data_IF_914775214082
#
_entry.id   IF_914775214082
#
_cell.length_a   1.000
_cell.length_b   1.000
_cell.length_c   1.000
_cell.angle_alpha   90.00
_cell.angle_beta   90.00
_cell.angle_gamma   90.00
#
_symmetry.space_group_name_H-M   'P 1'
#
loop_
_entity.id
_entity.type
_entity.pdbx_description
1 polymer ?
#
# COMPACT_ATOMS: atom_id res chain seq x y z
N UNK A 1 -28.53 26.11 -1.61
CA UNK A 1 -27.25 26.10 -1.26
C UNK A 1 -26.99 25.20 -0.35
N UNK A 2 -26.52 23.90 -1.35
CA UNK A 2 -25.58 23.14 -1.09
C UNK A 2 -24.49 22.73 0.32
N UNK A 3 -25.03 21.78 1.33
CA UNK A 3 -24.40 21.81 2.59
C UNK A 3 -23.04 21.01 2.29
N UNK A 4 -21.83 21.69 2.19
CA UNK A 4 -20.78 21.17 2.10
C UNK A 4 -20.52 20.76 3.90
N UNK A 5 -20.91 19.38 3.77
CA UNK A 5 -20.52 18.95 4.75
C UNK A 5 -19.26 18.88 5.59
N UNK A 6 -19.31 19.79 6.44
CA UNK A 6 -18.16 19.64 7.29
C UNK A 6 -17.53 18.50 7.66
N UNK A 7 -16.16 18.04 6.66
CA UNK A 7 -15.32 17.25 6.68
C UNK A 7 -14.75 17.41 8.38
N UNK A 8 -15.73 16.76 9.57
CA UNK A 8 -14.81 16.35 10.81
C UNK A 8 -13.51 15.60 9.93
N UNK A 9 -12.24 15.97 10.86
CA UNK A 9 -11.48 15.53 10.75
C UNK A 9 -11.18 13.81 10.93
N UNK A 10 -11.84 13.14 10.21
CA UNK A 10 -12.31 11.41 10.22
C UNK A 10 -10.57 10.97 10.58
N UNK A 11 -10.63 10.21 11.54
CA UNK A 11 -8.97 9.35 11.08
C UNK A 11 -9.14 7.93 10.12
N UNK A 12 -8.33 8.04 9.04
CA UNK A 12 -8.39 7.47 7.81
C UNK A 12 -8.76 5.95 8.31
N UNK A 13 -9.74 5.13 7.73
CA UNK A 13 -9.70 4.12 7.55
C UNK A 13 -8.72 3.19 7.05
N UNK A 14 -7.78 2.55 7.73
CA UNK A 14 -6.68 1.34 6.66
C UNK A 14 -7.58 0.43 6.02
N UNK A 15 -7.29 0.28 4.60
CA UNK A 15 -8.08 -1.13 4.41
C UNK A 15 -6.36 -1.97 3.74
N UNK A 16 -6.08 -3.24 4.36
CA UNK A 16 -5.01 -3.84 4.44
C UNK A 16 -5.68 -5.08 2.67
N UNK A 17 -4.87 -4.90 1.98
CA UNK A 17 -5.19 -5.82 0.68
C UNK A 17 -4.09 -7.05 0.10
N UNK A 18 -4.53 -8.10 0.54
CA UNK A 18 -3.74 -9.37 0.81
C UNK A 18 -3.87 -9.71 -0.43
N UNK A 19 -2.35 -10.17 -0.98
CA UNK A 19 -2.02 -11.03 -2.34
C UNK A 19 -2.69 -12.54 -2.52
N UNK A 20 -1.86 -12.64 -3.09
CA UNK A 20 -2.03 -14.93 -3.94
C UNK A 20 -2.20 -15.10 -2.57
N UNK A 21 -3.52 -15.99 -2.37
CA UNK A 21 -3.15 -17.01 -1.21
C UNK A 21 -3.68 -16.62 0.14
N UNK A 22 -4.22 -14.60 0.14
CA UNK A 22 -4.45 -14.15 1.57
C UNK A 22 -3.08 -14.39 2.31
N UNK A 23 -3.87 -13.48 3.90
CA UNK A 23 -2.61 -13.18 4.73
C UNK A 23 -3.13 -13.98 5.93
N UNK A 24 -2.21 -15.06 5.70
CA UNK A 24 -2.66 -15.85 7.08
C UNK A 24 -2.58 -15.15 8.53
N UNK A 25 -2.51 -16.12 9.42
CA UNK A 25 -2.81 -15.47 10.79
C UNK A 25 -1.60 -15.31 11.25
N UNK A 26 -0.51 -15.65 11.10
CA UNK A 26 0.84 -15.06 11.41
C UNK A 26 1.53 -14.16 10.08
N UNK A 27 0.61 -13.63 9.39
CA UNK A 27 0.88 -12.53 8.37
C UNK A 27 0.78 -11.09 9.19
N UNK A 28 1.66 -10.22 8.96
CA UNK A 28 1.30 -8.45 9.74
C UNK A 28 0.03 -8.11 9.26
N UNK A 29 -0.44 -8.23 8.13
CA UNK A 29 -1.57 -8.01 7.78
C UNK A 29 -2.97 -8.42 9.05
N UNK A 30 -2.35 -9.65 8.86
CA UNK A 30 -3.64 -9.96 9.94
C UNK A 30 -3.52 -9.26 11.39
N UNK A 31 -2.52 -9.55 11.54
CA UNK A 31 -1.79 -9.18 13.41
C UNK A 31 -2.03 -7.42 13.25
N UNK A 32 -2.62 -7.02 12.20
CA UNK A 32 -2.37 -5.45 11.87
C UNK A 32 -4.04 -5.45 12.46
N UNK A 33 -5.28 -6.07 11.46
CA UNK A 33 -6.74 -6.29 11.56
C UNK A 33 -7.07 -6.37 12.95
N UNK A 34 -6.13 -7.76 14.04
CA UNK A 34 -6.56 -8.32 14.99
C UNK A 34 -6.73 -7.12 15.91
N UNK A 35 -4.95 -6.19 15.73
CA UNK A 35 -4.79 -4.85 17.00
C UNK A 35 -5.39 -3.19 16.85
N UNK A 36 -5.55 -3.20 15.54
CA UNK A 36 -5.76 -1.59 15.16
C UNK A 36 -7.67 -2.03 14.94
N UNK A 37 -8.11 -0.84 15.34
CA UNK A 37 -9.92 -0.46 15.42
C UNK A 37 -10.05 -0.22 14.21
N UNK A 38 -9.43 0.68 13.49
CA UNK A 38 -9.02 1.66 12.33
C UNK A 38 -8.70 0.91 10.93
N UNK A 39 -8.37 -0.76 11.19
CA UNK A 39 -8.07 -1.58 9.95
C UNK A 39 -9.21 -2.82 9.66
N UNK A 40 -9.12 -2.66 8.21
CA UNK A 40 -10.26 -3.95 7.69
C UNK A 40 -9.73 -4.41 6.49
N UNK A 41 -10.05 -5.66 6.74
CA UNK A 41 -9.29 -6.41 5.29
C UNK A 41 -10.39 -6.34 4.31
N UNK A 42 -10.11 -5.75 3.20
CA UNK A 42 -10.62 -6.01 2.04
C UNK A 42 -10.90 -7.56 1.54
N UNK A 43 -12.20 -8.39 1.30
CA UNK A 43 -12.45 -9.72 1.48
C UNK A 43 -12.30 -9.33 -0.21
N UNK A 44 -11.36 -9.85 -1.15
CA UNK A 44 -11.09 -9.82 -2.66
C UNK A 44 -11.42 -10.92 -2.85
N UNK A 45 -11.94 -12.18 -2.15
CA UNK A 45 -12.23 -13.64 -2.79
C UNK A 45 -11.41 -14.34 -3.78
N UNK A 46 -12.23 -15.44 -4.30
CA UNK A 46 -10.98 -16.12 -4.96
C UNK A 46 -9.27 -16.10 -4.80
N UNK A 47 -8.71 -15.72 -3.70
CA UNK A 47 -7.17 -16.29 -3.04
C UNK A 47 -6.61 -17.26 -4.07
N UNK A 48 -7.13 -18.21 -4.34
CA UNK A 48 -6.22 -19.25 -5.01
C UNK A 48 -5.87 -19.10 -6.14
N UNK A 49 -7.50 -18.14 -6.93
CA UNK A 49 -7.22 -17.80 -8.47
C UNK A 49 -7.84 -16.78 -8.83
N UNK A 50 -7.06 -15.53 -8.63
CA UNK A 50 -6.84 -14.40 -8.52
C UNK A 50 -7.81 -13.65 -9.78
N UNK A 51 -8.14 -13.04 -9.94
CA UNK A 51 -9.18 -12.36 -11.31
C UNK A 51 -8.89 -10.78 -11.21
N UNK A 52 -8.10 -10.20 -12.10
CA UNK A 52 -8.12 -8.93 -12.11
C UNK A 52 -9.03 -8.20 -11.99
N UNK A 53 -10.08 -7.78 -12.97
CA UNK A 53 -11.55 -7.18 -12.43
C UNK A 53 -12.43 -7.36 -11.79
N UNK A 54 -11.87 -8.77 -11.06
CA UNK A 54 -12.86 -9.07 -9.93
C UNK A 54 -12.24 -8.43 -8.64
N UNK A 55 -11.48 -8.46 -8.49
CA UNK A 55 -10.36 -8.01 -7.18
C UNK A 55 -10.47 -6.20 -7.45
N UNK A 56 -10.18 -5.50 -8.29
CA UNK A 56 -10.67 -4.00 -8.81
C UNK A 56 -11.87 -4.02 -8.28
N UNK A 57 -13.09 -5.08 -8.80
CA UNK A 57 -14.27 -4.15 -8.68
C UNK A 57 -14.37 -4.51 -7.16
N UNK A 58 -14.26 -5.16 -6.42
CA UNK A 58 -14.44 -5.79 -5.15
C UNK A 58 -13.81 -4.47 -3.74
N UNK A 59 -12.23 -4.06 -4.72
CA UNK A 59 -11.98 -3.18 -3.92
C UNK A 59 -11.97 -2.23 -4.13
N UNK A 60 -12.76 -1.98 -4.87
CA UNK A 60 -13.52 -0.26 -5.47
C UNK A 60 -14.84 0.18 -4.42
N UNK A 61 -15.59 -1.27 -4.14
CA UNK A 61 -16.75 -1.44 -3.03
C UNK A 61 -16.19 -1.15 -1.99
N UNK A 62 -15.53 -1.82 -1.74
CA UNK A 62 -14.65 -1.63 -0.07
C UNK A 62 -14.03 -0.52 -0.11
N UNK A 63 -13.86 0.66 -0.76
CA UNK A 63 -12.93 1.68 -0.79
C UNK A 63 -14.75 2.84 -0.51
N UNK A 64 -15.66 2.82 -1.11
CA UNK A 64 -17.22 3.05 -1.26
C UNK A 64 -17.79 3.22 0.02
N UNK A 65 -17.47 2.06 0.39
CA UNK A 65 -17.77 1.89 1.77
C UNK A 65 -17.20 2.54 3.02
N UNK A 66 -16.20 2.72 3.12
CA UNK A 66 -15.29 3.36 4.02
C UNK A 66 -15.74 4.74 4.95
N UNK A 67 -16.83 5.67 4.11
CA UNK A 67 -17.08 6.57 4.68
C UNK A 67 -16.28 7.57 5.31
N UNK A 68 -15.07 7.36 5.05
CA UNK A 68 -14.21 8.27 5.74
C UNK A 68 -12.80 8.14 4.57
N UNK A 69 -11.63 9.07 4.67
CA UNK A 69 -10.21 8.85 3.87
C UNK A 69 -10.16 7.66 4.15
N UNK A 70 -9.50 7.26 2.94
CA UNK A 70 -9.10 5.60 2.65
C UNK A 70 -7.62 5.41 2.90
N UNK A 71 -6.83 4.75 3.58
CA UNK A 71 -5.47 5.02 3.22
C UNK A 71 -5.03 3.24 2.47
N UNK A 72 -4.50 2.70 1.97
CA UNK A 72 -4.40 1.72 1.12
C UNK A 72 -3.17 0.91 1.78
N UNK A 73 -3.27 -0.61 2.26
CA UNK A 73 -1.84 -1.27 2.86
C UNK A 73 -1.99 -2.54 1.91
N UNK A 74 -1.34 -2.33 1.03
CA UNK A 74 -1.09 -3.83 -0.19
C UNK A 74 0.32 -4.81 0.10
N UNK A 75 0.06 -5.84 0.06
CA UNK A 75 0.47 -7.04 -0.27
C UNK A 75 1.02 -7.73 -1.33
N UNK A 76 2.10 -7.84 -2.18
CA UNK A 76 1.91 -9.03 -3.40
C UNK A 76 1.01 -8.14 -4.54
N UNK A 77 0.53 -9.50 -4.63
CA UNK A 77 -0.50 -9.34 -5.82
C UNK A 77 -1.64 -8.48 -5.68
N UNK A 78 -1.81 -8.04 -4.14
CA UNK A 78 -2.82 -6.34 -3.44
C UNK A 78 -1.94 -5.60 -4.23
N UNK A 79 -1.08 -5.24 -3.99
CA UNK A 79 0.09 -3.97 -4.78
C UNK A 79 -0.51 -3.71 -6.31
N UNK A 80 -0.56 -4.77 -6.90
CA UNK A 80 -1.06 -4.77 -8.57
C UNK A 80 -2.60 -4.30 -8.44
N UNK A 81 -3.33 -4.92 -7.58
CA UNK A 81 -4.51 -4.70 -7.78
C UNK A 81 -5.13 -3.06 -7.35
N UNK A 82 -3.86 -2.42 -6.44
CA UNK A 82 -4.52 -1.07 -5.88
C UNK A 82 -4.14 -0.44 -7.31
N UNK A 83 -2.80 -0.85 -8.04
CA UNK A 83 -2.56 -0.18 -9.09
C UNK A 83 -3.06 0.10 -10.30
N UNK A 84 -3.99 -1.14 -10.64
CA UNK A 84 -5.06 -1.23 -11.51
C UNK A 84 -6.47 -0.97 -11.40
N UNK A 85 -6.68 -1.28 -10.07
CA UNK A 85 -7.90 -0.23 -9.32
C UNK A 85 -7.91 1.57 -9.74
N UNK A 86 -6.34 1.61 -9.33
CA UNK A 86 -6.12 3.58 -9.69
C UNK A 86 -6.33 3.67 -11.15
N UNK A 87 -5.91 2.68 -12.23
CA UNK A 87 -5.96 3.18 -13.87
C UNK A 87 -7.46 3.05 -14.25
N UNK A 88 -8.28 2.23 -13.78
CA UNK A 88 -9.38 2.18 -14.02
C UNK A 88 -10.21 2.65 -13.19
N UNK A 89 -10.25 3.17 -11.64
CA UNK A 89 -11.72 3.83 -11.26
C UNK A 89 -10.65 4.99 -10.92
N UNK A 90 -10.35 6.08 -11.75
CA UNK A 90 -9.21 7.57 -11.36
C UNK A 90 -10.24 8.49 -10.40
N UNK A 91 -10.04 8.87 -9.56
CA UNK A 91 -10.13 9.81 -8.78
C UNK A 91 -9.06 10.94 -8.56
N UNK A 92 -9.84 12.12 -8.00
CA UNK A 92 -9.36 13.46 -7.46
C UNK A 92 -7.81 13.11 -6.90
N UNK A 93 -6.93 13.94 -6.99
CA UNK A 93 -5.91 12.95 -6.35
C UNK A 93 -6.02 13.40 -4.90
N UNK A 94 -5.64 11.99 -4.13
CA UNK A 94 -5.81 12.10 -2.22
C UNK A 94 -7.36 11.71 -1.95
N UNK A 95 -8.44 11.50 -2.66
CA UNK A 95 -9.64 11.27 -2.22
C UNK A 95 -10.27 10.18 -3.70
N UNK A 96 -10.88 9.19 -2.90
CA UNK A 96 -10.90 8.66 -1.45
C UNK A 96 -10.19 7.97 -1.14
N UNK A 97 -9.16 7.10 -1.89
CA UNK A 97 -8.04 7.03 -1.28
C UNK A 97 -7.34 7.86 -1.29
N UNK A 98 -6.76 8.53 -0.04
CA UNK A 98 -5.87 9.46 0.45
C UNK A 98 -4.25 9.51 0.14
N UNK A 99 -4.05 7.58 0.27
CA UNK A 99 -2.25 6.85 0.39
C UNK A 99 -2.31 5.62 0.36
N UNK A 100 -1.32 4.87 -0.60
CA UNK A 100 -1.07 3.91 -0.13
C UNK A 100 0.04 3.12 0.45
N UNK A 101 0.60 1.72 1.54
CA UNK A 101 1.53 1.54 0.98
C UNK A 101 1.96 0.09 0.66
N UNK A 102 2.32 -0.11 -0.37
CA UNK A 102 2.51 -1.44 -1.12
C UNK A 102 3.71 -2.04 -1.06
N UNK A 103 3.60 -3.26 -0.40
CA UNK A 103 4.51 -4.08 0.40
C UNK A 103 4.83 -5.36 -0.78
N UNK A 104 6.26 -5.56 -0.75
CA UNK A 104 6.64 -6.96 -1.64
C UNK A 104 5.18 -7.22 -3.09
N UNK A 105 5.55 -6.15 -3.57
CA UNK A 105 4.79 -6.32 -5.18
C UNK A 105 5.25 -7.75 -6.07
N UNK A 106 4.57 -8.25 -6.69
CA UNK A 106 4.84 -9.42 -7.49
C UNK A 106 5.24 -9.02 -9.18
N UNK A 107 6.38 -9.68 -9.63
CA UNK A 107 6.37 -9.05 -11.36
C UNK A 107 5.21 -10.33 -11.91
N UNK A 108 4.42 -9.46 -12.40
CA UNK A 108 3.57 -10.35 -13.13
C UNK A 108 3.91 -10.68 -14.78
N UNK A 109 5.46 -9.28 -14.97
CA UNK A 109 5.51 -9.30 -16.26
C UNK A 109 6.49 -10.32 -17.40
N UNK A 110 7.62 -10.94 -15.85
CA UNK A 110 8.80 -11.78 -16.60
C UNK A 110 8.12 -12.57 -16.96
N UNK A 111 8.89 -12.94 -17.54
CA UNK A 111 8.61 -14.55 -18.77
C UNK A 111 8.33 -15.62 -18.00
N UNK A 112 8.86 -15.62 -17.08
CA UNK A 112 8.17 -17.35 -16.38
C UNK A 112 7.17 -16.91 -14.96
N UNK A 113 6.59 -15.90 -15.32
CA UNK A 113 5.69 -15.88 -14.20
C UNK A 113 4.46 -16.95 -14.26
N UNK A 114 4.64 -17.03 -13.19
CA UNK A 114 3.42 -18.23 -13.06
C UNK A 114 1.84 -17.94 -13.31
N UNK A 115 1.27 -18.64 -13.84
CA UNK A 115 -0.13 -18.51 -14.75
C UNK A 115 -0.86 -18.01 -13.41
N UNK A 116 -1.10 -18.10 -11.81
CA UNK A 116 -1.72 -17.38 -11.41
C UNK A 116 -1.23 -15.82 -11.28
N UNK A 117 -0.71 -15.01 -11.97
CA UNK A 117 0.21 -14.09 -11.34
C UNK A 117 -0.38 -13.47 -12.81
N UNK A 118 -0.18 -14.35 -14.18
CA UNK A 118 -0.25 -13.82 -15.48
C UNK A 118 -1.33 -12.77 -15.74
N UNK A 119 -2.76 -13.21 -15.29
CA UNK A 119 -3.65 -13.01 -15.41
C UNK A 119 -4.12 -11.34 -14.78
N UNK A 120 -2.88 -10.85 -14.06
CA UNK A 120 -2.71 -9.41 -13.74
C UNK A 120 -1.73 -8.60 -14.64
N UNK A 121 -1.71 -9.07 -15.54
CA UNK A 121 0.02 -8.65 -16.66
C UNK A 121 -1.46 -7.76 -17.65
N UNK A 122 -0.66 -6.73 -18.23
CA UNK A 122 0.42 -6.26 -18.12
C UNK A 122 0.43 -5.56 -16.67
N UNK A 123 1.88 -4.75 -16.00
CA UNK A 123 1.52 -4.34 -14.73
C UNK A 123 1.26 -2.33 -15.59
N UNK A 124 0.13 -1.76 -14.60
CA UNK A 124 0.14 -0.42 -15.35
C UNK A 124 1.46 0.29 -14.66
N UNK A 125 1.19 1.21 -15.76
CA UNK A 125 2.50 2.43 -15.58
C UNK A 125 2.14 3.77 -15.37
N UNK A 126 1.10 3.77 -14.87
CA UNK A 126 0.41 5.09 -14.34
C UNK A 126 0.68 5.68 -12.90
N UNK A 127 0.99 7.22 -13.04
CA UNK A 127 1.04 7.20 -11.54
C UNK A 127 0.11 7.20 -10.54
N UNK A 128 0.12 6.96 -9.41
CA UNK A 128 -1.13 6.60 -8.52
C UNK A 128 -1.65 8.08 -8.22
N UNK A 129 -3.01 8.31 -8.12
CA UNK A 129 -3.20 9.93 -7.87
C UNK A 129 -3.53 9.87 -6.43
N UNK A 130 -2.65 9.34 -5.80
CA UNK A 130 -2.56 9.44 -4.23
C UNK A 130 -0.84 9.33 -3.45
N UNK A 131 -0.48 9.80 -2.80
CA UNK A 131 1.05 9.76 -2.13
C UNK A 131 0.88 8.38 -1.84
N UNK A 132 1.85 7.75 -2.23
CA UNK A 132 2.42 6.12 -1.67
C UNK A 132 4.13 6.05 -1.53
N UNK A 133 4.47 4.89 -0.66
CA UNK A 133 5.39 3.99 -0.53
C UNK A 133 4.94 3.10 -0.94
N UNK A 134 6.52 2.01 -1.59
CA UNK A 134 6.56 0.92 -2.18
C UNK A 134 8.03 0.30 -1.38
N UNK A 135 7.90 -0.55 -0.72
CA UNK A 135 8.55 -1.63 0.09
C UNK A 135 9.13 -2.84 -0.64
N UNK A 136 10.27 -3.26 -1.10
CA UNK A 136 11.10 -4.29 -1.66
C UNK A 136 12.20 -4.89 -0.84
N UNK A 137 12.16 -6.37 -1.04
CA UNK A 137 13.48 -7.28 -0.37
C UNK A 137 14.19 -7.39 -1.71
N UNK A 138 15.24 -7.76 -1.27
CA UNK A 138 16.69 -7.75 -2.20
C UNK A 138 16.47 -9.37 -2.58
N UNK A 139 15.90 -10.20 -1.65
CA UNK A 139 15.79 -11.47 -1.69
C UNK A 139 14.36 -12.21 -2.04
N UNK A 140 13.61 -11.25 -2.57
CA UNK A 140 12.12 -11.43 -2.57
C UNK A 140 12.43 -12.35 -3.75
N UNK A 141 11.84 -13.85 -4.09
CA UNK A 141 11.41 -15.12 -5.06
C UNK A 141 10.45 -14.07 -6.03
N UNK A 142 9.62 -13.26 -5.65
CA UNK A 142 8.64 -12.92 -6.30
C UNK A 142 9.00 -11.51 -7.64
N UNK A 143 10.26 -10.75 -7.24
CA UNK A 143 10.16 -9.54 -7.98
C UNK A 143 11.74 -9.45 -7.42
N UNK A 144 12.52 -9.02 -8.50
CA UNK A 144 14.20 -8.38 -8.47
C UNK A 144 13.65 -6.69 -7.30
N UNK A 145 14.87 -6.67 -6.82
CA UNK A 145 14.78 -5.09 -6.43
C UNK A 145 14.97 -4.29 -7.63
N UNK A 146 15.30 -4.25 -8.86
CA UNK A 146 15.43 -3.80 -10.24
C UNK A 146 13.76 -2.94 -10.05
N UNK A 147 13.45 -4.41 -10.40
CA UNK A 147 12.17 -4.63 -11.27
C UNK A 147 11.38 -3.60 -9.93
N UNK A 148 10.89 -3.87 -8.80
CA UNK A 148 10.09 -3.18 -7.75
C UNK A 148 10.63 -1.61 -7.86
N UNK A 149 12.19 -1.17 -8.16
CA UNK A 149 12.47 0.30 -8.08
C UNK A 149 11.69 0.57 -9.43
N UNK A 150 11.39 0.17 -10.55
CA UNK A 150 11.18 0.11 -11.95
C UNK A 150 9.31 0.62 -11.45
N UNK A 151 8.90 -0.34 -10.87
CA UNK A 151 7.38 0.18 -10.77
C UNK A 151 7.18 0.92 -10.03
N UNK A 152 8.30 1.34 -8.66
CA UNK A 152 7.98 2.63 -8.02
C UNK A 152 7.94 3.71 -8.92
N UNK A 153 8.93 4.02 -9.77
CA UNK A 153 8.74 5.22 -10.64
C UNK A 153 7.74 4.89 -11.21
N UNK A 154 7.75 3.47 -11.79
CA UNK A 154 5.64 3.91 -12.71
C UNK A 154 5.12 4.69 -12.04
N UNK A 155 4.71 3.79 -11.00
CA UNK A 155 3.34 4.28 -9.73
C UNK A 155 3.70 6.02 -9.30
N UNK A 156 5.12 6.48 -9.60
CA UNK A 156 5.15 7.88 -8.45
C UNK A 156 5.48 7.39 -6.89
N UNK A 157 5.70 6.08 -6.55
CA UNK A 157 6.06 5.73 -5.40
C UNK A 157 6.97 6.11 -4.45
N UNK A 158 7.44 6.94 -3.65
CA UNK A 158 8.53 6.71 -2.61
C UNK A 158 9.38 5.27 -2.62
N UNK A 159 10.11 4.59 -2.49
CA UNK A 159 10.71 3.51 -2.99
C UNK A 159 11.91 3.69 -1.68
N UNK A 160 11.27 2.13 -0.72
CA UNK A 160 12.24 2.07 0.04
C UNK A 160 13.10 0.05 -0.03
N UNK A 161 14.17 0.15 0.13
CA UNK A 161 14.79 -1.08 -0.28
C UNK A 161 14.75 -1.33 1.31
N UNK A 162 14.09 -2.66 2.09
CA UNK A 162 14.12 -3.43 3.26
C UNK A 162 14.89 -4.02 3.87
N UNK A 163 16.20 -4.32 2.74
CA UNK A 163 17.44 -5.32 3.10
C UNK A 163 17.20 -6.87 2.23
N UNK A 164 17.02 -7.55 3.64
CA UNK A 164 16.83 -9.41 2.94
C UNK A 164 15.89 -9.56 3.92
N UNK A 165 14.29 -9.65 3.54
CA UNK A 165 13.19 -9.97 4.39
C UNK A 165 12.62 -10.77 3.62
N UNK A 166 12.81 -11.52 2.97
CA UNK A 166 12.17 -12.26 1.52
C UNK A 166 10.94 -12.10 1.34
N UNK A 167 9.96 -12.29 1.21
CA UNK A 167 8.53 -11.86 0.46
C UNK A 167 7.89 -10.80 1.22
N UNK A 168 8.46 -10.49 2.66
CA UNK A 168 7.92 -9.34 3.97
C UNK A 168 6.39 -10.43 3.83
N UNK A 169 6.66 -11.58 4.27
CA UNK A 169 5.01 -12.13 4.28
C UNK A 169 5.25 -12.87 6.32
N UNK A 170 4.62 -13.56 6.00
CA UNK A 170 4.26 -14.71 7.53
C UNK A 170 5.59 -15.89 7.53
N UNK A 171 6.38 -15.98 6.76
CA UNK A 171 7.49 -16.56 7.11
C UNK A 171 9.00 -16.03 7.08
N UNK A 172 8.24 -14.46 6.59
CA UNK A 172 9.58 -13.76 7.00
C UNK A 172 9.84 -13.51 8.58
N UNK A 173 8.98 -13.71 9.64
CA UNK A 173 9.17 -13.87 10.87
C UNK A 173 9.36 -12.59 11.52
N UNK A 174 8.29 -11.33 10.65
CA UNK A 174 8.17 -10.12 10.78
C UNK A 174 7.01 -9.73 12.35
N UNK A 175 6.26 -11.02 12.45
CA UNK A 175 5.02 -10.59 13.33
C UNK A 175 4.77 -9.10 13.42
N UNK A 176 4.44 -8.48 14.13
CA UNK A 176 3.54 -7.00 14.16
C UNK A 176 4.40 -6.27 12.89
N UNK A 177 5.27 -6.19 12.67
CA UNK A 177 6.42 -5.49 11.53
C UNK A 177 5.97 -4.09 12.22
N UNK A 178 6.60 -3.89 12.79
CA UNK A 178 7.17 -2.59 13.68
C UNK A 178 7.39 -1.31 12.39
N UNK A 179 8.57 -1.68 12.10
CA UNK A 179 8.96 -0.90 10.45
C UNK A 179 7.47 -0.60 9.82
N UNK A 180 6.73 -1.48 9.02
CA UNK A 180 5.69 -1.31 8.35
C UNK A 180 4.48 -0.68 9.11
N UNK A 181 4.34 -0.12 10.30
CA UNK A 181 3.63 0.82 11.19
C UNK A 181 4.10 1.99 10.84
N UNK A 182 5.23 2.07 11.36
CA UNK A 182 6.57 3.38 10.90
C UNK A 182 5.63 3.97 9.44
N UNK A 183 6.33 3.57 8.78
CA UNK A 183 5.67 3.91 7.40
C UNK A 183 4.38 3.94 6.90
N UNK A 184 3.48 2.98 7.38
CA UNK A 184 2.03 3.44 7.16
C UNK A 184 1.68 4.90 7.66
N UNK A 185 2.66 5.11 8.72
CA UNK A 185 2.46 6.80 9.46
C UNK A 185 2.97 7.73 8.84
N UNK A 186 4.06 7.59 7.76
CA UNK A 186 4.58 8.45 7.07
C UNK A 186 3.64 8.48 5.74
N UNK A 187 3.25 7.79 5.39
CA UNK A 187 1.57 7.58 4.29
C UNK A 187 0.41 8.70 4.98
N UNK A 188 0.14 8.01 6.41
CA UNK A 188 -0.88 9.29 6.65
C UNK A 188 -0.38 10.22 7.08
N UNK A 189 0.41 10.84 7.63
CA UNK A 189 0.91 12.06 7.48
C UNK A 189 1.38 12.72 6.62
N UNK A 190 1.28 12.32 4.96
CA UNK A 190 1.70 12.79 3.73
C UNK A 190 0.58 12.78 3.20
N UNK A 191 -0.80 12.17 3.35
CA UNK A 191 -1.94 11.83 3.01
C UNK A 191 -2.78 13.17 3.51
N UNK A 192 -2.23 13.84 4.74
CA UNK A 192 -2.76 15.40 5.81
C UNK A 192 -4.00 14.60 6.34
N UNK A 193 -4.71 13.44 6.01
CA UNK A 193 -5.71 13.25 7.18
C UNK A 193 -5.47 13.13 8.70
N UNK A 194 -4.12 13.31 8.89
CA UNK A 194 -3.94 13.31 10.53
C UNK A 194 -4.29 15.03 11.06
N UNK A 195 -4.28 16.05 9.91
CA UNK A 195 -4.33 17.52 10.40
C UNK A 195 -5.31 17.71 11.24
N UNK A 196 -5.23 18.89 12.36
CA UNK A 196 -6.62 19.64 13.17
C UNK A 196 -7.34 20.19 12.58
N UNK A 197 -7.03 20.98 10.99
CA UNK A 197 -7.33 21.40 9.46
C UNK A 197 -7.50 20.49 8.56
N UNK A 198 -8.98 20.34 8.45
CA UNK A 198 -8.89 19.59 7.06
C UNK A 198 -9.00 20.46 5.94
N UNK A 199 -7.42 20.73 4.99
CA UNK A 199 -7.02 20.97 4.20
C UNK A 199 -6.70 20.31 3.00
N UNK A 200 -7.62 18.85 2.52
CA UNK A 200 -7.10 17.92 1.85
C UNK A 200 -5.52 17.26 1.83
N UNK A 201 -5.21 16.10 1.30
CA UNK A 201 -3.89 15.87 0.62
C UNK A 201 -2.98 16.79 0.53
N UNK A 202 -1.95 16.28 0.93
CA UNK A 202 -0.73 17.78 0.71
C UNK A 202 -0.49 17.46 -0.83
N UNK A 203 0.16 18.76 -1.16
CA UNK A 203 0.16 18.85 -2.80
C UNK A 203 1.26 17.63 -2.79
N UNK A 204 1.63 17.26 -4.10
CA UNK A 204 2.09 16.47 -4.22
C UNK A 204 3.99 16.04 -4.21
N UNK A 205 4.36 17.37 -3.82
CA UNK A 205 6.16 17.96 -3.70
C UNK A 205 5.78 17.90 -2.11
N UNK A 206 5.18 18.60 -1.39
CA UNK A 206 5.30 18.11 0.18
C UNK A 206 5.00 16.82 0.59
N UNK A 207 4.39 15.98 -0.32
CA UNK A 207 3.65 14.95 0.34
C UNK A 207 4.81 14.01 -0.10
N UNK A 208 5.90 14.07 -1.23
CA UNK A 208 7.17 13.36 -1.40
C UNK A 208 8.27 13.87 0.06
N UNK A 209 8.05 15.19 -0.09
CA UNK A 209 8.76 15.44 1.20
C UNK A 209 8.60 14.59 2.40
N UNK A 210 7.36 14.96 3.16
CA UNK A 210 6.66 13.40 4.04
C UNK A 210 7.67 12.30 3.94
N UNK A 211 7.18 12.18 2.48
CA UNK A 211 7.17 10.55 2.27
C UNK A 211 8.91 10.38 2.30
N UNK A 212 9.84 11.31 2.24
CA UNK A 212 10.86 11.39 2.21
C UNK A 212 11.64 11.35 3.69
N UNK A 213 11.33 12.13 4.81
CA UNK A 213 11.79 12.16 6.08
C UNK A 213 11.50 10.87 6.85
N UNK A 214 13.03 10.47 6.88
CA UNK A 214 13.80 9.35 7.75
C UNK A 214 13.98 7.82 7.13
N UNK A 215 15.17 8.28 5.70
CA UNK A 215 16.37 7.25 5.96
C UNK A 215 17.71 7.73 6.89
N UNK A 216 17.33 8.79 7.64
CA UNK A 216 18.70 9.13 8.22
C UNK A 216 18.65 8.75 9.67
N UNK A 217 17.50 9.19 10.56
CA UNK A 217 17.10 8.73 11.65
C UNK A 217 17.09 7.80 12.15
N UNK A 218 16.51 6.46 11.34
CA UNK A 218 16.54 5.58 12.03
C UNK A 218 17.69 4.30 11.92
N UNK A 219 18.59 4.69 10.99
CA UNK A 219 19.57 3.89 10.71
C UNK A 219 21.07 4.58 12.03
N UNK A 220 20.50 5.58 12.29
CA UNK A 220 21.54 6.46 13.07
C UNK A 220 21.51 5.52 14.55
N UNK A 221 20.04 5.42 15.11
CA UNK A 221 19.58 4.85 16.45
C UNK A 221 19.98 3.69 16.23
N UNK A 222 20.14 2.39 14.79
CA UNK A 222 20.33 1.11 14.80
C UNK A 222 21.80 0.86 15.17
N UNK A 223 22.85 1.65 14.55
CA UNK A 223 24.42 1.81 14.22
C UNK A 223 25.15 2.80 15.46
N UNK A 224 24.45 3.58 16.51
CA UNK A 224 24.99 4.54 17.52
C UNK A 224 24.64 3.64 19.14
N UNK A 225 24.96 2.51 18.90
CA UNK A 225 24.17 1.93 20.24
C UNK A 225 24.12 2.80 21.25
N UNK A 226 23.18 2.36 22.13
CA UNK A 226 22.91 2.73 23.00
C UNK A 226 21.83 1.46 23.53
#
# INVERSE_FOLDING_TARGET
>A
MGSFASYEARKPTILTVPGLGGSGRSHWQSLWEESRPDTIRVELGMWSTPHRNAWVTRLDQAIRQAQAPVILAAHSLGCLAVAWWAELSPQPYGWPVAGALLVAPADVDRSDAPDSLKGFAPSPRTPLPFPSILVASQDDPWISIERAHSLAVDWGSHFIDAGHQGHINAASGLGWWQEGQELLGRVISASGTDRPTPSGPLPPSEARAVLAINATDAAQAHYLGR
#
